data_IF_797861631171
#
_entry.id   IF_797861631171
#
_cell.length_a   1.000
_cell.length_b   1.000
_cell.length_c   1.000
_cell.angle_alpha   90.00
_cell.angle_beta   90.00
_cell.angle_gamma   90.00
#
_symmetry.space_group_name_H-M   'P 1'
#
loop_
_entity.id
_entity.type
_entity.pdbx_description
1 polymer ?
#
# COMPACT_ATOMS: atom_id res chain seq x y z
N UNK A 1 23.71 -7.03 -20.86
CA UNK A 1 22.09 -6.64 -20.98
C UNK A 1 22.16 -5.09 -20.76
N UNK A 2 21.08 -4.67 -21.09
CA UNK A 2 20.79 -2.79 -20.93
C UNK A 2 19.47 -3.43 -20.25
N UNK A 3 19.55 -2.64 -19.12
CA UNK A 3 18.49 -2.73 -18.31
C UNK A 3 17.67 -0.68 -17.93
N UNK A 4 16.47 -0.69 -18.23
CA UNK A 4 15.78 0.41 -18.18
C UNK A 4 15.11 1.22 -17.07
N UNK A 5 15.74 1.95 -16.46
CA UNK A 5 15.93 2.97 -15.24
C UNK A 5 14.54 2.42 -14.61
N UNK A 6 13.46 2.51 -15.39
CA UNK A 6 12.27 1.90 -14.08
C UNK A 6 12.17 0.39 -13.38
N UNK A 7 13.00 -0.45 -14.57
CA UNK A 7 13.40 -1.91 -13.85
C UNK A 7 14.67 -1.49 -13.10
N UNK A 8 15.29 -0.76 -12.88
CA UNK A 8 16.47 -0.75 -12.52
C UNK A 8 15.94 0.15 -10.55
N UNK A 9 15.31 1.20 -10.77
CA UNK A 9 14.29 1.35 -9.67
C UNK A 9 13.11 0.32 -9.15
N UNK A 10 12.66 -0.62 -9.81
CA UNK A 10 11.61 -1.48 -9.30
C UNK A 10 12.86 -2.24 -8.75
N UNK A 11 13.49 -3.12 -9.24
CA UNK A 11 14.34 -4.09 -8.71
C UNK A 11 15.13 -3.66 -7.35
N UNK A 12 15.87 -2.55 -7.26
CA UNK A 12 16.55 -1.72 -6.14
C UNK A 12 15.71 -1.62 -4.92
N UNK A 13 14.37 -1.05 -5.57
CA UNK A 13 13.18 -0.82 -4.31
C UNK A 13 13.27 -1.93 -3.17
N UNK A 14 12.68 -2.92 -4.27
CA UNK A 14 12.34 -4.71 -3.99
C UNK A 14 13.21 -5.22 -3.16
N UNK A 15 14.71 -4.81 -3.54
CA UNK A 15 15.71 -5.20 -2.83
C UNK A 15 16.14 -4.82 -1.36
N UNK A 16 15.90 -3.64 -1.05
CA UNK A 16 15.87 -2.44 -0.10
C UNK A 16 14.56 -2.52 1.15
N UNK A 17 14.11 -3.14 -0.12
CA UNK A 17 12.57 -3.34 1.15
C UNK A 17 11.48 -1.78 1.43
N UNK A 18 11.83 -1.32 0.09
CA UNK A 18 11.11 -0.11 -0.20
C UNK A 18 9.58 -0.64 -0.98
N UNK A 19 8.68 -0.35 -0.57
CA UNK A 19 6.88 -0.98 -0.78
C UNK A 19 6.77 -0.26 -1.79
N UNK A 20 6.90 -0.97 -3.32
CA UNK A 20 6.35 -0.22 -4.11
C UNK A 20 4.70 -0.85 -4.62
N UNK A 21 3.79 0.23 -4.97
CA UNK A 21 2.66 -0.10 -5.55
C UNK A 21 2.51 -0.54 -6.48
N UNK A 22 1.92 -1.63 -6.66
CA UNK A 22 2.05 -1.86 -8.47
C UNK A 22 0.67 -1.62 -8.49
N UNK A 23 0.64 0.03 -9.36
CA UNK A 23 -0.33 0.71 -10.00
C UNK A 23 -0.57 -0.12 -11.15
N UNK A 24 -0.13 -0.88 -11.73
CA UNK A 24 -0.73 -1.59 -12.82
C UNK A 24 -1.62 -2.10 -12.67
N UNK A 25 -2.81 -2.95 -11.61
CA UNK A 25 -3.25 -3.92 -10.89
C UNK A 25 -4.45 -3.02 -10.50
N UNK A 26 -5.01 -1.60 -10.68
CA UNK A 26 -5.99 -1.10 -9.91
C UNK A 26 -5.64 0.48 -10.13
N UNK A 27 -4.91 1.04 -10.55
CA UNK A 27 -5.54 2.28 -10.65
C UNK A 27 -5.14 2.61 -11.97
N UNK A 28 -6.56 3.89 -12.41
CA UNK A 28 -7.01 4.30 -13.51
C UNK A 28 -5.46 5.29 -14.03
N UNK A 29 -4.25 5.33 -13.30
CA UNK A 29 -3.23 5.82 -13.83
C UNK A 29 -2.41 4.79 -13.95
N UNK A 30 -2.62 4.57 -15.42
CA UNK A 30 -1.77 3.55 -16.00
C UNK A 30 -0.38 3.35 -16.06
N UNK A 31 0.56 3.54 -15.00
CA UNK A 31 1.58 3.85 -14.78
C UNK A 31 2.00 2.54 -14.92
N UNK A 32 3.45 1.80 -15.40
CA UNK A 32 4.11 0.76 -15.69
C UNK A 32 4.80 0.62 -14.14
N UNK A 33 5.39 -0.50 -13.38
CA UNK A 33 5.70 -0.98 -12.15
C UNK A 33 7.03 -0.21 -12.41
N UNK A 34 7.35 0.38 -13.31
CA UNK A 34 9.19 0.67 -13.69
C UNK A 34 8.50 2.12 -13.31
N UNK A 35 7.75 2.90 -13.99
CA UNK A 35 7.01 4.35 -13.82
C UNK A 35 6.49 4.30 -12.57
N UNK A 36 6.49 3.59 -12.09
CA UNK A 36 5.52 4.22 -10.42
C UNK A 36 7.09 4.19 -9.59
N UNK A 37 7.96 2.98 -9.99
CA UNK A 37 9.22 2.98 -9.04
C UNK A 37 9.89 4.27 -9.36
N UNK A 38 10.13 4.83 -10.79
CA UNK A 38 10.84 6.18 -11.09
C UNK A 38 10.23 6.81 -10.32
N UNK A 39 9.01 7.27 -10.11
CA UNK A 39 8.20 8.16 -9.70
C UNK A 39 8.87 8.46 -8.15
N UNK A 40 8.26 7.71 -7.36
CA UNK A 40 8.99 7.29 -5.78
C UNK A 40 10.39 7.90 -5.65
N UNK A 41 11.46 7.28 -6.99
CA UNK A 41 12.36 7.47 -6.69
C UNK A 41 12.55 9.37 -6.96
N UNK A 42 12.05 9.91 -7.36
CA UNK A 42 12.19 11.68 -7.86
C UNK A 42 11.61 11.67 -6.47
N UNK A 43 10.23 11.37 -5.70
CA UNK A 43 10.04 12.29 -4.41
C UNK A 43 11.26 12.22 -3.75
N UNK A 44 12.17 10.70 -3.32
CA UNK A 44 13.05 10.37 -2.55
C UNK A 44 13.81 11.51 -3.62
N UNK A 45 14.16 12.32 -3.69
CA UNK A 45 15.55 12.91 -4.57
C UNK A 45 16.67 12.08 -5.25
N UNK A 46 16.19 10.55 -5.21
CA UNK A 46 17.78 9.49 -6.04
C UNK A 46 17.47 9.80 -7.34
N UNK A 47 16.70 10.33 -8.15
CA UNK A 47 16.41 10.57 -9.74
C UNK A 47 15.95 11.96 -9.63
N UNK A 48 16.72 12.57 -11.08
CA UNK A 48 16.63 13.94 -11.59
C UNK A 48 14.91 13.77 -12.15
N UNK A 49 14.10 14.78 -12.28
CA UNK A 49 12.69 15.15 -12.60
C UNK A 49 12.86 14.98 -13.80
N UNK A 50 13.69 15.36 -14.89
CA UNK A 50 13.52 15.12 -16.28
C UNK A 50 13.87 13.68 -16.40
N UNK A 51 14.22 12.75 -16.21
CA UNK A 51 14.34 11.58 -16.68
C UNK A 51 12.80 10.76 -16.42
N UNK A 52 13.30 9.36 -17.34
CA UNK A 52 12.03 8.86 -17.81
C UNK A 52 12.42 7.60 -17.66
N UNK A 53 11.45 6.48 -16.96
CA UNK A 53 11.49 4.95 -16.92
C UNK A 53 12.08 3.99 -17.93
N UNK A 54 11.96 4.72 -19.02
CA UNK A 54 12.50 3.91 -20.77
C UNK A 54 13.61 4.30 -20.86
N UNK A 55 14.53 5.34 -20.59
CA UNK A 55 15.47 5.49 -20.35
C UNK A 55 16.66 4.48 -20.29
N UNK A 56 17.30 4.46 -20.88
CA UNK A 56 18.59 3.29 -20.40
C UNK A 56 19.81 3.88 -18.89
N UNK A 57 20.11 3.02 -18.79
CA UNK A 57 20.78 3.77 -17.15
C UNK A 57 22.33 3.17 -17.65
N UNK A 58 23.00 4.13 -17.42
CA UNK A 58 24.32 3.96 -16.82
C UNK A 58 25.37 3.49 -15.63
N UNK A 59 26.18 3.21 -15.58
CA UNK A 59 26.52 2.52 -14.74
C UNK A 59 26.84 3.37 -13.33
N UNK A 60 27.32 4.67 -13.83
CA UNK A 60 27.54 5.75 -13.10
C UNK A 60 26.08 5.89 -12.20
N UNK A 61 24.59 5.70 -12.74
CA UNK A 61 23.09 5.98 -12.12
C UNK A 61 23.30 4.56 -11.37
N UNK A 62 23.46 4.01 -11.80
CA UNK A 62 23.03 2.52 -11.00
C UNK A 62 23.70 2.58 -9.81
N UNK A 63 25.26 3.07 -9.96
CA UNK A 63 26.22 2.39 -8.67
C UNK A 63 25.72 3.76 -7.38
N UNK A 64 25.20 4.90 -8.20
CA UNK A 64 24.65 6.26 -7.22
C UNK A 64 23.50 5.83 -6.69
N UNK A 65 22.83 5.24 -7.52
CA UNK A 65 21.20 4.27 -6.60
C UNK A 65 21.44 3.21 -5.57
N UNK A 66 22.32 2.49 -5.77
CA UNK A 66 22.92 1.21 -4.88
C UNK A 66 23.42 2.14 -3.51
N UNK A 67 24.31 2.95 -3.97
CA UNK A 67 25.28 3.45 -3.02
C UNK A 67 23.78 4.30 -1.78
N UNK A 68 23.31 5.29 -2.60
CA UNK A 68 22.09 5.91 -1.73
C UNK A 68 21.31 5.11 -1.03
N UNK A 69 20.82 4.06 -1.36
CA UNK A 69 20.22 3.07 -0.99
C UNK A 69 20.58 2.33 -0.18
N UNK A 70 22.00 1.67 0.35
CA UNK A 70 22.96 1.18 1.12
C UNK A 70 23.11 2.74 2.27
N UNK A 71 23.37 3.45 2.12
CA UNK A 71 23.96 4.55 3.05
C UNK A 71 22.85 5.67 3.70
N UNK A 72 21.80 5.79 2.69
CA UNK A 72 20.95 6.84 3.67
C UNK A 72 20.37 6.00 4.34
N UNK A 73 20.46 6.46 5.54
CA UNK A 73 19.10 6.07 6.51
C UNK A 73 17.87 6.21 5.61
N UNK A 74 16.77 5.74 4.99
CA UNK A 74 15.23 6.20 4.69
C UNK A 74 14.42 5.98 6.05
N UNK A 75 14.93 6.55 7.14
CA UNK A 75 14.39 7.01 8.51
C UNK A 75 12.69 6.96 8.29
N UNK A 76 12.25 6.10 7.71
CA UNK A 76 10.51 6.77 7.78
C UNK A 76 9.93 6.97 8.54
N UNK A 77 9.98 7.83 9.52
CA UNK A 77 9.01 8.31 10.90
C UNK A 77 7.47 8.27 9.97
N UNK A 78 7.29 7.12 11.04
CA UNK A 78 5.70 6.71 10.59
C UNK A 78 4.97 8.07 11.08
N UNK A 79 4.21 8.21 10.19
CA UNK A 79 3.22 9.43 10.07
C UNK A 79 2.55 10.01 11.42
N UNK A 80 1.71 10.76 12.00
CA UNK A 80 0.65 10.66 12.82
C UNK A 80 -0.25 9.98 12.06
N UNK A 81 -1.31 9.39 12.63
CA UNK A 81 -2.43 9.06 11.96
C UNK A 81 -3.38 8.85 13.08
N UNK A 82 -4.99 9.30 12.82
CA UNK A 82 -5.66 9.06 13.80
C UNK A 82 -6.39 7.56 14.37
N UNK A 83 -5.67 6.69 13.33
CA UNK A 83 -5.46 5.23 13.73
C UNK A 83 -4.31 4.68 13.99
N UNK A 84 -4.55 3.14 14.31
CA UNK A 84 -3.40 2.71 14.66
C UNK A 84 -3.17 1.84 13.04
N UNK A 85 -1.94 2.54 12.77
CA UNK A 85 -1.06 1.64 10.78
C UNK A 85 -0.13 0.98 11.10
N UNK A 86 0.22 -0.43 10.90
CA UNK A 86 1.17 -0.74 10.67
C UNK A 86 1.60 -0.82 8.96
N UNK A 87 3.23 -0.38 8.88
CA UNK A 87 3.78 -0.42 7.58
C UNK A 87 3.67 0.59 6.57
N UNK A 88 2.38 1.56 7.31
CA UNK A 88 2.57 2.66 6.87
C UNK A 88 3.77 3.66 6.31
N UNK A 89 3.69 4.27 4.89
CA UNK A 89 5.19 4.32 4.24
C UNK A 89 4.72 5.94 4.11
N UNK A 90 5.48 7.23 3.92
CA UNK A 90 5.65 8.29 3.41
C UNK A 90 5.20 8.68 2.29
N UNK A 91 5.07 7.21 1.41
CA UNK A 91 4.87 6.95 -0.12
C UNK A 91 3.42 7.24 -0.29
N UNK A 92 2.74 6.33 0.88
CA UNK A 92 0.94 6.42 0.84
C UNK A 92 0.23 6.95 1.96
N UNK A 93 0.90 7.93 2.58
CA UNK A 93 0.13 8.35 3.62
C UNK A 93 -0.74 9.16 3.45
N UNK A 94 -0.56 10.15 2.63
CA UNK A 94 -1.45 11.54 1.85
C UNK A 94 -3.10 10.48 0.93
N UNK A 95 -2.77 9.36 0.60
CA UNK A 95 -3.43 8.25 0.15
C UNK A 95 -4.57 7.86 1.25
N UNK A 96 -3.64 7.25 2.03
CA UNK A 96 -4.20 7.38 3.01
C UNK A 96 -5.13 7.86 3.66
N UNK A 97 -4.70 8.94 4.32
CA UNK A 97 -5.33 9.94 5.17
C UNK A 97 -6.74 10.93 3.97
N UNK A 98 -6.67 11.17 3.47
CA UNK A 98 -7.49 11.37 2.26
C UNK A 98 -8.40 10.24 2.50
N UNK A 99 -8.59 9.16 2.71
CA UNK A 99 -9.51 8.10 2.99
C UNK A 99 -10.37 8.20 4.35
N UNK A 100 -9.38 8.00 5.03
CA UNK A 100 -9.91 8.21 6.35
C UNK A 100 -10.33 9.49 6.88
N UNK A 101 -10.26 11.17 6.18
CA UNK A 101 -11.08 11.36 6.59
C UNK A 101 -12.52 11.47 6.16
N UNK A 102 -12.61 10.80 5.40
CA UNK A 102 -14.28 10.58 4.91
C UNK A 102 -14.58 10.26 6.04
N UNK A 103 -14.53 9.36 6.82
CA UNK A 103 -15.03 8.44 8.12
C UNK A 103 -14.64 9.81 9.18
N UNK A 104 -16.15 10.21 10.47
CA UNK A 104 -16.37 10.64 10.90
C UNK A 104 -15.57 10.50 12.57
N UNK A 105 -14.41 10.87 12.94
CA UNK A 105 -13.91 10.74 13.91
C UNK A 105 -14.37 9.93 15.13
N UNK A 106 -15.81 10.02 15.69
CA UNK A 106 -16.38 9.31 16.42
C UNK A 106 -15.93 7.42 16.33
N UNK A 107 -15.78 7.54 15.17
CA UNK A 107 -15.84 6.17 14.29
C UNK A 107 -14.41 5.61 14.28
N UNK A 108 -13.38 6.77 13.87
CA UNK A 108 -12.43 6.40 14.19
C UNK A 108 -11.98 6.33 15.35
N UNK A 109 -11.99 6.80 16.48
CA UNK A 109 -12.16 6.71 18.01
C UNK A 109 -12.83 5.40 18.61
N UNK A 110 -13.64 5.15 18.04
CA UNK A 110 -14.27 3.51 18.34
C UNK A 110 -13.67 2.43 17.68
N UNK A 111 -12.81 2.75 16.23
CA UNK A 111 -11.87 1.81 16.07
C UNK A 111 -10.72 1.45 16.66
N UNK A 112 -10.03 2.54 17.17
CA UNK A 112 -8.76 2.38 18.02
C UNK A 112 -9.27 2.17 19.35
N UNK A 113 -10.42 2.33 20.19
CA UNK A 113 -10.80 1.68 21.65
C UNK A 113 -11.35 0.15 21.26
N UNK A 114 -11.89 -0.48 19.87
CA UNK A 114 -12.00 -1.43 19.70
C UNK A 114 -10.81 -2.38 19.88
N UNK A 115 -9.33 -1.65 19.92
CA UNK A 115 -7.84 -2.21 19.41
C UNK A 115 -7.63 -2.68 18.09
N UNK A 116 -8.54 -2.68 16.87
CA UNK A 116 -8.46 -2.51 15.37
C UNK A 116 -7.40 -1.84 14.75
N UNK A 117 -6.75 -2.33 13.95
CA UNK A 117 -5.36 -1.95 13.19
C UNK A 117 -5.53 -2.21 11.75
N UNK A 118 -5.44 -0.86 11.17
CA UNK A 118 -4.71 -1.07 9.75
C UNK A 118 -3.76 -1.79 9.10
N UNK A 119 -3.43 -2.57 8.40
CA UNK A 119 -2.15 -2.99 8.02
C UNK A 119 -1.51 -2.91 6.09
N UNK A 120 -1.09 -1.95 6.03
CA UNK A 120 -0.83 -1.59 4.78
C UNK A 120 0.61 -2.38 4.24
N UNK A 121 0.23 -3.54 3.32
CA UNK A 121 1.03 -4.37 2.86
C UNK A 121 0.16 -6.00 1.73
N UNK A 122 0.96 -6.48 0.94
CA UNK A 122 0.70 -7.20 -0.31
C UNK A 122 0.69 -9.08 0.48
N UNK A 123 1.72 -9.14 1.67
CA UNK A 123 1.58 -10.67 1.83
C UNK A 123 0.53 -11.26 2.11
N UNK A 124 -0.19 -10.74 3.04
CA UNK A 124 -1.36 -11.23 3.33
C UNK A 124 -2.75 -11.65 2.06
N UNK A 125 -2.96 -10.33 1.53
CA UNK A 125 -3.66 -10.04 0.28
C UNK A 125 -3.60 -10.88 -1.05
N UNK A 126 -2.03 -10.92 -1.21
CA UNK A 126 -1.66 -12.13 -2.31
C UNK A 126 -1.85 -13.37 -1.79
N UNK A 127 -1.38 -14.17 -0.82
CA UNK A 127 -2.22 -15.37 0.02
C UNK A 127 -3.52 -15.50 -0.23
N UNK A 128 -4.04 -14.55 0.01
CA UNK A 128 -5.91 -14.89 -0.06
C UNK A 128 -6.39 -14.99 -1.25
N UNK A 129 -5.98 -13.72 -2.34
CA UNK A 129 -6.23 -13.94 -3.91
C UNK A 129 -5.72 -15.14 -4.42
N UNK A 130 -4.92 -15.85 -3.57
CA UNK A 130 -4.16 -17.32 -4.49
C UNK A 130 -4.93 -17.93 -3.67
N UNK A 131 -5.61 -18.19 -2.69
CA UNK A 131 -6.51 -18.99 -2.10
C UNK A 131 -7.66 -18.95 -2.52
N UNK A 132 -8.37 -17.73 -2.58
CA UNK A 132 -9.93 -17.55 -3.18
C UNK A 132 -9.95 -17.97 -4.76
N UNK A 133 -8.88 -17.64 -5.69
CA UNK A 133 -8.84 -17.29 -7.14
C UNK A 133 -9.22 -15.72 -7.63
N UNK A 134 -9.47 -14.87 -6.81
CA UNK A 134 -9.94 -13.60 -6.82
C UNK A 134 -8.85 -12.71 -6.48
N UNK A 135 -9.00 -11.57 -7.29
CA UNK A 135 -7.86 -10.40 -6.65
C UNK A 135 -8.23 -9.86 -5.30
N UNK A 136 -7.45 -9.77 -4.31
CA UNK A 136 -7.95 -8.99 -3.29
C UNK A 136 -7.10 -7.56 -3.30
N UNK A 137 -8.30 -6.49 -3.28
CA UNK A 137 -7.02 -5.21 -2.70
C UNK A 137 -7.26 -4.82 -0.95
N UNK A 138 -8.16 -5.22 -0.30
CA UNK A 138 -8.38 -5.12 1.29
C UNK A 138 -9.06 -6.91 1.40
N UNK A 139 -8.85 -6.86 3.01
CA UNK A 139 -9.73 -7.59 3.66
C UNK A 139 -9.43 -7.53 5.17
N UNK A 140 -10.96 -8.00 5.68
CA UNK A 140 -11.25 -7.48 7.30
C UNK A 140 -10.79 -8.84 7.83
N UNK A 141 -9.75 -9.23 8.64
CA UNK A 141 -8.87 -10.51 9.58
C UNK A 141 -10.17 -10.27 10.89
N UNK A 142 -11.33 -10.54 10.88
CA UNK A 142 -12.42 -10.28 12.52
C UNK A 142 -11.84 -10.82 13.52
N UNK A 143 -10.90 -11.91 13.85
CA UNK A 143 -10.35 -12.45 14.73
C UNK A 143 -9.00 -12.49 14.99
N UNK A 144 -8.84 -11.24 13.84
CA UNK A 144 -7.27 -10.31 14.74
C UNK A 144 -7.55 -8.94 14.77
N UNK A 145 -8.90 -8.66 14.75
CA UNK A 145 -8.99 -7.79 14.56
C UNK A 145 -8.23 -6.78 13.39
N UNK A 146 -7.62 -6.91 12.35
CA UNK A 146 -6.77 -6.22 11.12
C UNK A 146 -7.60 -6.04 10.31
N UNK A 147 -7.42 -4.54 9.37
CA UNK A 147 -7.71 -4.70 7.99
C UNK A 147 -6.81 -4.27 7.65
N UNK A 148 -6.88 -5.10 6.54
CA UNK A 148 -5.35 -5.33 5.39
C UNK A 148 -6.34 -4.85 4.18
N UNK A 149 -5.11 -3.83 3.73
CA UNK A 149 -5.60 -2.95 2.48
C UNK A 149 -4.24 -2.91 1.70
N UNK A 150 -4.07 -2.85 0.26
CA UNK A 150 -3.16 -2.96 -0.57
C UNK A 150 -3.18 -1.37 -1.24
N UNK A 151 -4.52 -0.70 -1.28
CA UNK A 151 -4.94 0.53 -2.08
C UNK A 151 -5.30 0.99 -1.12
N UNK A 152 -5.18 2.34 -0.82
CA UNK A 152 -6.94 3.80 0.07
C UNK A 152 -7.66 3.48 -0.54
N UNK A 153 -8.05 3.34 -2.33
CA UNK A 153 -9.59 2.76 -2.06
C UNK A 153 -10.29 1.84 -1.62
N UNK A 154 -9.67 0.72 -1.06
CA UNK A 154 -10.31 0.11 -0.18
C UNK A 154 -10.50 0.23 0.76
N UNK A 155 -10.10 1.27 1.99
CA UNK A 155 -9.96 1.40 3.14
C UNK A 155 -11.43 1.54 3.77
N UNK A 156 -12.64 2.56 2.56
CA UNK A 156 -13.93 2.18 3.29
C UNK A 156 -14.84 1.60 3.77
N UNK A 157 -14.37 0.52 2.04
CA UNK A 157 -15.22 -0.64 1.86
C UNK A 157 -14.91 -1.34 3.09
N UNK A 158 -13.58 -1.93 3.30
CA UNK A 158 -13.03 -2.87 4.62
C UNK A 158 -13.33 -1.82 6.18
N UNK A 159 -13.54 -1.02 6.06
CA UNK A 159 -14.35 -0.33 7.26
C UNK A 159 -15.31 -0.78 8.31
N UNK A 160 -16.04 -0.90 6.73
CA UNK A 160 -17.47 -1.26 6.78
C UNK A 160 -17.98 -2.49 8.04
N UNK A 161 -16.35 -3.10 7.41
CA UNK A 161 -16.80 -4.72 7.85
C UNK A 161 -16.24 -4.35 9.16
N UNK A 162 -15.54 -3.50 9.48
CA UNK A 162 -15.39 -3.48 11.29
C UNK A 162 -16.96 -2.66 11.53
N UNK A 163 -17.55 -1.95 11.15
CA UNK A 163 -18.68 -0.87 11.52
C UNK A 163 -19.77 -2.67 11.47
N UNK A 164 -19.80 -3.32 10.74
CA UNK A 164 -20.68 -4.77 10.93
C UNK A 164 -20.45 -5.39 11.49
N UNK A 165 -18.65 -5.68 12.20
CA UNK A 165 -18.45 -6.17 13.75
C UNK A 165 -18.62 -5.80 14.69
N UNK A 166 -19.28 -4.45 15.07
CA UNK A 166 -19.60 -3.51 16.22
C UNK A 166 -20.76 -3.68 16.03
N UNK A 167 -22.11 -3.30 14.90
CA UNK A 167 -23.23 -3.03 15.18
C UNK A 167 -23.79 -4.22 15.65
N UNK A 168 -23.08 -5.62 15.87
CA UNK A 168 -23.59 -6.98 15.94
C UNK A 168 -24.31 -7.84 14.56
N UNK A 169 -23.65 -7.07 13.57
CA UNK A 169 -24.78 -7.88 12.46
C UNK A 169 -23.80 -9.19 12.38
N UNK A 170 -24.85 -10.40 12.20
CA UNK A 170 -23.95 -12.07 12.48
C UNK A 170 -23.11 -12.25 11.51
N UNK A 171 -21.79 -12.55 12.01
CA UNK A 171 -20.83 -13.27 11.48
C UNK A 171 -21.01 -14.25 10.50
N UNK A 172 -21.68 -14.49 10.37
CA UNK A 172 -22.07 -15.86 9.23
C UNK A 172 -22.32 -15.36 8.37
N UNK A 173 -22.09 -13.75 7.53
CA UNK A 173 -21.25 -13.73 6.33
C UNK A 173 -19.96 -13.78 5.94
N UNK A 174 -19.19 -14.35 6.48
CA UNK A 174 -17.70 -14.91 6.48
C UNK A 174 -17.75 -14.63 4.71
N UNK A 175 -17.64 -13.67 4.10
CA UNK A 175 -16.64 -13.87 2.60
C UNK A 175 -17.78 -13.95 1.14
N UNK A 176 -18.04 -14.75 1.62
CA UNK A 176 -18.96 -15.77 0.28
C UNK A 176 -20.36 -15.22 0.53
N UNK A 177 -21.06 -14.64 1.06
CA UNK A 177 -22.07 -13.82 0.94
C UNK A 177 -22.56 -12.97 0.91
N UNK A 178 -21.74 -12.05 1.58
CA UNK A 178 -22.26 -10.65 1.54
C UNK A 178 -21.92 -9.80 -0.26
N UNK A 179 -20.97 -10.19 -0.75
CA UNK A 179 -20.21 -10.01 -2.26
C UNK A 179 -21.84 -10.96 -3.00
N UNK A 180 -22.60 -11.27 -2.52
CA UNK A 180 -23.92 -11.55 -3.27
C UNK A 180 -25.32 -10.65 -3.45
N UNK A 181 -24.88 -9.82 -2.55
CA UNK A 181 -26.31 -9.15 -1.58
C UNK A 181 -25.74 -7.55 -2.15
N UNK A 182 -24.76 -6.79 -2.12
CA UNK A 182 -24.54 -5.50 -2.49
C UNK A 182 -24.24 -5.97 -4.05
#
# INVERSE_FOLDING_TARGET
GFICRGELYRTAFAAAGIPLYDATLYSLDWLSPGENALRIGKELGLCAENKTAADLVTRAEAAQLLHALLTQTLSVTPPDTPVTVENLTQWNVNAFLLELQKIPQPILDAFNENGWTFVIGTEYLTALSRKLGVNCIGAAAYTEKRIYVFEASAILHEFGHFLDCTMGFPQEHNGTRQSKTL
#
